data_IF_617111073390
#
_entry.id   IF_617111073390
#
_cell.length_a   1.000
_cell.length_b   1.000
_cell.length_c   1.000
_cell.angle_alpha   90.00
_cell.angle_beta   90.00
_cell.angle_gamma   90.00
#
_symmetry.space_group_name_H-M   'P 1'
#
loop_
_entity.id
_entity.type
_entity.pdbx_description
1 polymer ?
#
# COMPACT_ATOMS: atom_id res chain seq x y z
N UNK A 1 40.44 -16.80 12.82
CA UNK A 1 40.79 -16.91 13.95
C UNK A 1 39.20 -16.05 14.89
N UNK A 2 39.20 -15.04 14.69
CA UNK A 2 38.43 -14.05 14.39
C UNK A 2 36.92 -13.37 13.62
N UNK A 3 37.25 -14.12 12.94
CA UNK A 3 36.05 -13.30 11.66
C UNK A 3 34.95 -14.01 11.63
N UNK A 4 34.78 -15.43 12.54
CA UNK A 4 33.51 -15.75 12.42
C UNK A 4 32.70 -15.03 13.43
N UNK A 5 32.99 -14.10 13.86
CA UNK A 5 32.10 -13.38 14.68
C UNK A 5 31.12 -12.23 13.80
N UNK A 6 31.88 -12.09 12.42
CA UNK A 6 31.27 -11.13 11.52
C UNK A 6 29.90 -11.22 11.14
N UNK A 7 29.92 -12.53 10.63
CA UNK A 7 28.74 -13.35 9.76
C UNK A 7 27.28 -13.43 10.41
N UNK A 8 27.59 -13.90 11.93
CA UNK A 8 26.46 -13.68 12.22
C UNK A 8 25.69 -12.07 12.24
N UNK A 9 26.37 -11.16 12.46
CA UNK A 9 25.60 -9.91 12.30
C UNK A 9 25.22 -9.40 11.24
N UNK A 10 25.51 -10.26 9.90
CA UNK A 10 25.04 -10.05 8.97
C UNK A 10 23.81 -10.36 8.62
N UNK A 11 23.38 -11.93 9.25
CA UNK A 11 21.94 -12.27 9.41
C UNK A 11 21.33 -11.81 9.85
N UNK A 12 21.34 -11.17 10.93
CA UNK A 12 20.45 -10.61 11.25
C UNK A 12 19.88 -8.99 10.95
N UNK A 13 21.02 -8.57 10.17
CA UNK A 13 20.33 -7.68 9.52
C UNK A 13 19.42 -7.82 8.07
N UNK A 14 19.77 -9.26 7.59
CA UNK A 14 18.86 -9.55 6.75
C UNK A 14 17.27 -10.18 7.28
N UNK A 15 17.29 -10.46 8.25
CA UNK A 15 16.23 -10.70 9.16
C UNK A 15 15.28 -9.53 8.86
N UNK A 16 16.00 -8.60 9.72
CA UNK A 16 15.01 -7.45 9.91
C UNK A 16 14.47 -6.68 8.47
N UNK A 17 15.30 -6.66 7.33
CA UNK A 17 14.89 -6.45 5.84
C UNK A 17 13.60 -6.81 5.79
N UNK A 18 13.39 -8.38 6.16
CA UNK A 18 12.48 -9.00 5.68
C UNK A 18 10.93 -8.25 6.64
N UNK A 19 11.47 -8.04 7.76
CA UNK A 19 10.12 -7.74 8.81
C UNK A 19 9.57 -7.10 7.78
N UNK A 20 10.70 -5.59 7.59
CA UNK A 20 9.99 -4.60 7.34
C UNK A 20 9.24 -4.63 5.73
N UNK A 21 9.61 -5.61 4.96
CA UNK A 21 8.65 -5.84 3.88
C UNK A 21 7.65 -6.40 3.70
N UNK A 22 7.37 -7.49 4.89
CA UNK A 22 5.82 -8.22 5.07
C UNK A 22 5.22 -7.26 5.51
N UNK A 23 5.18 -5.98 6.03
CA UNK A 23 4.26 -4.97 6.67
C UNK A 23 3.65 -4.53 5.19
N UNK A 24 4.38 -4.14 4.41
CA UNK A 24 4.25 -3.31 3.39
C UNK A 24 2.91 -3.89 2.83
N UNK A 25 1.76 -2.97 2.09
CA UNK A 25 0.63 -2.84 1.18
C UNK A 25 -0.66 -3.32 2.56
N UNK A 26 -0.53 -3.16 3.43
CA UNK A 26 -2.09 -3.29 3.78
C UNK A 26 -2.35 -2.35 4.68
N UNK A 27 -3.59 -1.96 5.04
CA UNK A 27 -4.39 -0.70 6.14
C UNK A 27 -4.98 -1.66 7.19
N UNK A 28 -5.07 -2.11 8.31
CA UNK A 28 -5.60 -2.42 9.23
C UNK A 28 -6.55 -2.16 9.87
N UNK A 29 -6.73 -0.51 9.78
CA UNK A 29 -7.65 -0.03 9.78
C UNK A 29 -9.04 -0.04 9.05
N UNK A 30 -9.09 -0.52 7.55
CA UNK A 30 -9.49 -0.53 6.94
C UNK A 30 -10.47 0.77 6.18
N UNK A 31 -11.03 1.21 5.34
CA UNK A 31 -11.64 2.14 5.09
C UNK A 31 -13.52 2.28 4.82
N UNK A 32 -13.92 0.94 4.90
CA UNK A 32 -15.44 0.70 5.20
C UNK A 32 -15.77 0.40 5.46
N UNK A 33 -16.67 0.32 6.48
CA UNK A 33 -18.19 -0.90 6.97
C UNK A 33 -19.18 -1.44 6.06
N UNK A 34 -19.12 -0.67 4.94
CA UNK A 34 -20.23 -0.69 4.20
C UNK A 34 -19.76 -2.49 3.28
N UNK A 35 -21.03 -3.14 2.66
CA UNK A 35 -21.09 -4.57 2.04
C UNK A 35 -20.48 -4.51 0.44
N UNK A 36 -20.04 -5.22 -0.02
CA UNK A 36 -19.17 -5.38 -1.72
C UNK A 36 -20.39 -4.55 -2.05
N UNK A 37 -21.47 -4.64 -2.10
CA UNK A 37 -22.75 -4.59 -3.18
C UNK A 37 -22.82 -2.84 -2.92
N UNK A 38 -22.02 -2.36 -1.78
CA UNK A 38 -22.37 -0.80 -1.75
C UNK A 38 -21.17 0.01 -2.55
N UNK A 39 -20.07 -0.91 -2.99
CA UNK A 39 -18.52 -0.47 -3.51
C UNK A 39 -18.91 -0.27 -5.17
N UNK A 40 -18.15 0.81 -5.40
CA UNK A 40 -18.14 1.17 -6.85
C UNK A 40 -17.08 0.66 -7.60
N UNK A 41 -17.35 0.44 -8.67
CA UNK A 41 -16.48 0.49 -9.73
C UNK A 41 -15.01 0.45 -9.14
N UNK A 42 -13.80 -0.45 -9.54
CA UNK A 42 -12.40 -0.08 -8.93
C UNK A 42 -11.53 0.74 -9.93
N UNK A 43 -12.13 0.98 -11.14
CA UNK A 43 -12.04 1.78 -11.62
C UNK A 43 -11.67 3.11 -11.86
N UNK A 44 -13.23 3.18 -11.35
CA UNK A 44 -13.92 4.53 -11.35
C UNK A 44 -13.42 5.26 -9.53
N UNK A 45 -12.99 4.43 -8.46
CA UNK A 45 -12.76 4.82 -7.53
C UNK A 45 -11.15 5.22 -7.99
N UNK A 46 -10.39 4.51 -8.50
CA UNK A 46 -8.88 4.91 -8.76
C UNK A 46 -9.10 6.28 -9.72
N UNK A 47 -9.49 6.10 -10.56
CA UNK A 47 -9.74 7.83 -11.44
C UNK A 47 -9.94 8.83 -10.47
N UNK A 48 -10.74 8.94 -9.01
CA UNK A 48 -10.58 10.00 -8.77
C UNK A 48 -9.17 10.51 -8.19
N UNK A 49 -8.02 9.75 -7.90
CA UNK A 49 -6.83 10.02 -6.87
C UNK A 49 -6.16 10.86 -8.88
N UNK A 50 -6.51 10.34 -9.99
CA UNK A 50 -5.49 10.77 -10.64
C UNK A 50 -6.23 12.42 -10.83
N UNK A 51 -7.29 12.79 -10.53
CA UNK A 51 -7.89 14.12 -10.55
C UNK A 51 -7.02 15.11 -9.65
N UNK A 52 -6.07 13.93 -8.64
CA UNK A 52 -5.20 14.83 -7.53
C UNK A 52 -3.62 14.77 -8.33
N UNK A 53 -2.91 14.24 -9.53
CA UNK A 53 -2.32 14.44 -9.87
C UNK A 53 -1.29 13.15 -9.44
N UNK A 54 -1.86 11.79 -9.19
CA UNK A 54 -1.45 10.67 -9.32
C UNK A 54 -0.91 9.81 -10.41
N UNK A 55 -0.27 8.97 -10.95
CA UNK A 55 -0.45 8.30 -12.03
C UNK A 55 -0.72 7.12 -11.31
N UNK A 56 -1.73 6.02 -12.01
CA UNK A 56 -2.09 4.62 -11.80
C UNK A 56 -1.18 3.48 -11.80
N UNK A 57 -0.15 3.01 -11.55
CA UNK A 57 0.21 1.76 -12.03
C UNK A 57 -1.32 0.81 -11.66
N UNK A 58 -1.09 0.34 -10.34
CA UNK A 58 -2.01 -1.09 -10.51
C UNK A 58 -3.01 -0.97 -9.24
N UNK A 59 -4.40 -0.96 -9.14
CA UNK A 59 -5.22 -1.21 -8.28
C UNK A 59 -5.67 -2.78 -7.92
N UNK A 60 -6.30 -3.08 -6.40
CA UNK A 60 -6.54 -4.26 -6.56
C UNK A 60 -7.43 -3.99 -4.94
N UNK A 61 -8.16 -5.17 -4.54
CA UNK A 61 -9.08 -4.98 -3.50
C UNK A 61 -8.14 -5.30 -2.37
N UNK A 62 -7.70 -4.45 -1.38
CA UNK A 62 -7.22 -5.02 0.27
C UNK A 62 -8.06 -4.76 0.99
N UNK A 63 -8.15 -5.82 2.09
CA UNK A 63 -9.42 -5.86 3.27
C UNK A 63 -10.93 -5.05 2.85
N UNK A 64 -11.41 -4.24 3.33
CA UNK A 64 -11.82 -3.05 2.84
C UNK A 64 -11.80 -2.14 2.31
N UNK A 65 -10.56 -1.70 1.47
CA UNK A 65 -10.05 -0.45 1.16
C UNK A 65 -10.05 -1.14 -0.49
N UNK A 66 -9.89 0.02 -1.43
CA UNK A 66 -9.46 -0.01 -2.65
C UNK A 66 -7.68 0.08 -2.84
N UNK A 67 -6.90 -0.63 -3.05
CA UNK A 67 -5.48 -0.15 -3.09
C UNK A 67 -4.58 0.12 -3.92
N UNK A 68 -4.44 1.28 -4.29
CA UNK A 68 -3.75 1.76 -5.11
C UNK A 68 -2.29 2.10 -5.49
N UNK A 69 -1.67 1.49 -6.45
CA UNK A 69 -0.04 2.14 -6.01
C UNK A 69 0.11 3.04 -7.57
N UNK A 70 0.67 3.90 -6.99
CA UNK A 70 0.53 5.12 -7.74
C UNK A 70 1.79 6.07 -7.98
N UNK A 71 2.17 6.82 -8.93
CA UNK A 71 3.37 8.06 -8.76
C UNK A 71 2.65 9.26 -8.85
N UNK A 72 3.37 10.00 -7.92
CA UNK A 72 3.24 11.59 -7.72
C UNK A 72 4.66 12.00 -7.81
N UNK A 73 4.67 13.20 -8.86
CA UNK A 73 6.06 13.68 -8.30
C UNK A 73 7.42 13.25 -8.65
N UNK A 74 7.58 12.09 -8.69
CA UNK A 74 8.68 10.91 -8.99
C UNK A 74 8.39 10.02 -7.55
N UNK A 75 7.89 9.98 -6.59
CA UNK A 75 7.38 9.36 -5.81
C UNK A 75 6.23 8.25 -5.99
N UNK A 76 6.63 7.62 -5.24
CA UNK A 76 5.54 5.79 -5.30
C UNK A 76 4.86 5.92 -4.03
N UNK A 77 3.86 5.28 -4.28
CA UNK A 77 2.99 5.76 -3.08
C UNK A 77 1.84 4.38 -2.98
N UNK A 78 1.22 3.84 -1.89
CA UNK A 78 -0.31 3.05 -1.58
C UNK A 78 -0.63 3.83 -1.24
N UNK A 79 -2.19 3.89 -2.01
CA UNK A 79 -3.11 4.86 -1.71
C UNK A 79 -4.53 4.14 -1.21
N UNK A 80 -5.25 4.24 -0.25
CA UNK A 80 -5.83 3.24 0.41
C UNK A 80 -7.54 3.83 0.42
N UNK A 81 -7.97 3.81 -0.51
CA UNK A 81 -9.69 4.24 -0.41
C UNK A 81 -10.78 3.78 -0.49
N UNK A 82 -11.49 4.59 0.18
CA UNK A 82 -13.12 3.94 0.50
C UNK A 82 -13.81 3.58 -0.91
N UNK A 83 -13.82 2.22 -1.12
CA UNK A 83 -14.75 1.83 -2.36
C UNK A 83 -15.93 2.26 -2.10
N UNK A 84 -16.54 2.51 -1.55
CA UNK A 84 -18.33 2.83 -2.01
C UNK A 84 -18.05 4.67 -2.24
N UNK A 85 -16.74 5.01 -2.37
CA UNK A 85 -16.92 6.63 -2.89
C UNK A 85 -15.97 7.22 -3.51
N UNK A 86 -14.54 6.63 -2.85
CA UNK A 86 -13.51 6.52 -3.86
C UNK A 86 -12.28 7.65 -3.10
N UNK A 87 -12.80 7.88 -2.08
CA UNK A 87 -12.17 9.06 -1.33
C UNK A 87 -10.62 8.86 -0.53
N UNK A 88 -9.97 9.28 -0.22
CA UNK A 88 -8.15 8.87 -0.37
C UNK A 88 -8.50 8.78 1.60
N UNK A 89 -8.32 7.95 2.25
CA UNK A 89 -8.50 7.49 3.60
C UNK A 89 -7.39 7.50 4.12
N UNK A 90 -6.20 6.61 3.45
CA UNK A 90 -5.29 6.52 3.91
C UNK A 90 -3.63 7.17 2.65
N UNK A 91 -2.76 6.93 2.84
CA UNK A 91 -1.39 7.00 1.95
C UNK A 91 -0.40 6.90 2.68
N UNK A 92 0.69 6.11 1.99
CA UNK A 92 1.78 5.81 2.75
C UNK A 92 3.10 5.54 1.58
N UNK A 93 4.00 5.63 1.73
CA UNK A 93 5.58 5.71 0.82
C UNK A 93 5.18 4.13 0.61
N UNK A 94 5.62 4.10 -0.70
CA UNK A 94 5.88 2.52 -1.42
C UNK A 94 7.25 2.11 -1.70
#
# INVERSE_FOLDING_TARGET
>A
MTFNKIAPIAALVAVAAFANAAQAGSYPAGCTTQPRSAWMNIDEAAATVTKSGYRIAKSKVSGSCYEVYARKNGERFELFLDPTNGRLVHKQAD
#
